data_IF_557705779449
#
_entry.id   IF_557705779449
#
_cell.length_a   1.000
_cell.length_b   1.000
_cell.length_c   1.000
_cell.angle_alpha   90.00
_cell.angle_beta   90.00
_cell.angle_gamma   90.00
#
_symmetry.space_group_name_H-M   'P 1'
#
loop_
_entity.id
_entity.type
_entity.pdbx_description
1 polymer ?
#
# COMPACT_ATOMS: atom_id res chain seq x y z
N UNK A 1 -28.80 -24.14 -40.33
CA UNK A 1 -27.47 -22.99 -40.87
C UNK A 1 -27.49 -22.46 -39.99
N UNK A 2 -28.41 -22.32 -38.85
CA UNK A 2 -27.82 -21.53 -37.68
C UNK A 2 -27.01 -21.71 -36.09
N UNK A 3 -26.34 -23.28 -36.37
CA UNK A 3 -25.84 -23.54 -35.39
C UNK A 3 -24.11 -23.38 -35.26
N UNK A 4 -23.39 -22.81 -35.88
CA UNK A 4 -21.81 -21.96 -35.76
C UNK A 4 -21.69 -20.98 -35.68
N UNK A 5 -22.87 -20.11 -35.27
CA UNK A 5 -22.97 -19.03 -34.83
C UNK A 5 -23.18 -18.60 -33.18
N UNK A 6 -23.43 -20.09 -32.52
CA UNK A 6 -23.70 -19.90 -31.24
C UNK A 6 -22.07 -19.83 -30.32
N UNK A 7 -21.45 -20.65 -30.63
CA UNK A 7 -20.39 -20.85 -29.87
C UNK A 7 -19.50 -19.55 -29.99
N UNK A 8 -19.18 -18.73 -30.86
CA UNK A 8 -18.54 -17.64 -30.96
C UNK A 8 -19.02 -16.34 -30.24
N UNK A 9 -20.28 -16.58 -30.49
CA UNK A 9 -20.81 -15.28 -29.88
C UNK A 9 -21.03 -15.01 -27.94
N UNK A 10 -20.72 -16.58 -27.44
CA UNK A 10 -20.66 -16.97 -26.11
C UNK A 10 -18.86 -16.95 -25.49
N UNK A 11 -18.63 -17.04 -26.82
CA UNK A 11 -16.78 -16.65 -26.55
C UNK A 11 -16.18 -14.77 -26.48
N UNK A 12 -17.40 -14.30 -27.25
CA UNK A 12 -17.12 -12.70 -27.08
C UNK A 12 -17.88 -12.18 -26.37
N UNK A 13 -19.15 -12.83 -25.60
CA UNK A 13 -19.75 -11.98 -24.79
C UNK A 13 -18.70 -12.42 -23.05
N UNK A 14 -18.21 -13.52 -22.62
CA UNK A 14 -17.10 -14.16 -21.84
C UNK A 14 -15.85 -13.23 -21.35
N UNK A 15 -15.32 -12.67 -23.06
CA UNK A 15 -14.15 -12.00 -22.77
C UNK A 15 -14.93 -10.39 -22.32
N UNK A 16 -15.89 -9.66 -22.39
CA UNK A 16 -16.71 -8.18 -22.10
C UNK A 16 -16.58 -8.58 -20.71
N UNK A 17 -16.94 -9.61 -20.58
CA UNK A 17 -17.28 -9.65 -19.52
C UNK A 17 -15.87 -10.08 -18.32
N UNK A 18 -15.23 -10.25 -18.49
CA UNK A 18 -13.53 -10.79 -17.95
C UNK A 18 -13.46 -9.18 -17.80
N UNK A 19 -13.35 -8.02 -18.51
CA UNK A 19 -12.45 -7.35 -19.68
C UNK A 19 -13.32 -6.14 -18.16
N UNK A 20 -14.44 -6.24 -18.09
CA UNK A 20 -15.71 -5.74 -16.73
C UNK A 20 -14.84 -5.67 -15.43
N UNK A 21 -14.97 -7.33 -15.64
CA UNK A 21 -15.08 -7.17 -13.99
C UNK A 21 -13.72 -6.97 -13.47
N UNK A 22 -12.55 -7.42 -14.22
CA UNK A 22 -11.06 -6.91 -14.39
C UNK A 22 -10.69 -5.28 -13.79
N UNK A 23 -11.76 -4.77 -15.02
CA UNK A 23 -11.98 -2.88 -14.67
C UNK A 23 -12.44 -2.62 -13.14
N UNK A 24 -13.50 -3.50 -12.55
CA UNK A 24 -14.02 -3.13 -11.18
C UNK A 24 -13.29 -3.59 -10.59
N UNK A 25 -12.17 -4.56 -10.27
CA UNK A 25 -10.99 -4.92 -9.39
C UNK A 25 -9.95 -3.79 -9.47
N UNK A 26 -9.74 -3.20 -10.46
CA UNK A 26 -8.37 -2.40 -10.58
C UNK A 26 -8.93 -0.89 -9.79
N UNK A 27 -10.77 -0.46 -9.87
CA UNK A 27 -10.65 0.59 -8.83
C UNK A 27 -10.62 -0.13 -7.43
N UNK A 28 -11.44 -0.77 -7.07
CA UNK A 28 -11.44 -1.44 -5.77
C UNK A 28 -9.73 -1.34 -4.77
N UNK A 29 -8.99 -1.97 -5.89
CA UNK A 29 -7.36 -2.04 -5.52
C UNK A 29 -6.98 -0.86 -5.56
N UNK A 30 -7.43 0.23 -6.32
CA UNK A 30 -6.95 1.62 -6.04
C UNK A 30 -7.48 2.48 -4.82
N UNK A 31 -8.70 2.31 -4.44
CA UNK A 31 -9.41 2.55 -3.18
C UNK A 31 -8.84 2.49 -2.30
N UNK A 32 -8.71 1.00 -1.78
CA UNK A 32 -7.82 0.00 -0.82
C UNK A 32 -6.30 0.74 -0.40
N UNK A 33 -5.72 0.91 -2.08
CA UNK A 33 -4.20 1.67 -1.48
C UNK A 33 -4.59 3.01 -1.15
N UNK A 34 -5.71 3.75 -1.66
CA UNK A 34 -5.61 4.99 -1.57
C UNK A 34 -5.88 5.24 0.67
N UNK A 35 -6.71 4.22 0.74
CA UNK A 35 -6.96 4.93 2.02
C UNK A 35 -6.02 3.90 3.12
N UNK A 36 -5.52 2.64 2.80
CA UNK A 36 -4.19 2.53 3.50
C UNK A 36 -3.01 3.59 3.54
N UNK A 37 -2.44 4.12 2.47
CA UNK A 37 -1.57 5.13 2.42
C UNK A 37 -1.89 6.21 3.39
N UNK A 38 -3.36 6.48 3.20
CA UNK A 38 -3.75 7.76 3.98
C UNK A 38 -4.21 6.75 5.36
N UNK A 39 -4.36 5.98 6.05
CA UNK A 39 -3.72 5.65 7.27
C UNK A 39 -2.78 5.21 7.91
N UNK A 40 -1.52 5.40 6.71
CA UNK A 40 -0.38 4.93 7.08
C UNK A 40 0.66 6.40 7.17
N UNK A 41 -0.26 7.09 6.43
CA UNK A 41 0.27 8.90 6.81
C UNK A 41 0.02 9.30 7.88
N UNK A 42 -1.34 9.17 8.56
CA UNK A 42 -1.99 9.52 9.23
C UNK A 42 -1.81 9.03 11.15
N UNK A 43 -1.20 7.83 10.88
CA UNK A 43 -0.48 7.01 12.46
C UNK A 43 0.77 7.23 12.27
N UNK A 44 1.48 7.36 11.06
CA UNK A 44 2.96 8.46 11.30
C UNK A 44 3.30 9.57 11.87
N UNK A 45 1.95 10.24 11.06
CA UNK A 45 1.69 11.57 11.38
C UNK A 45 1.94 11.65 13.20
N UNK A 46 0.62 11.05 13.65
CA UNK A 46 0.74 11.05 15.23
C UNK A 46 1.65 10.60 15.93
N UNK A 47 2.59 9.04 15.62
CA UNK A 47 3.72 8.79 16.00
C UNK A 47 4.50 10.09 15.85
N UNK A 48 5.09 11.14 15.27
CA UNK A 48 5.45 11.89 15.36
C UNK A 48 5.37 13.25 16.14
N UNK A 49 4.26 13.74 15.86
CA UNK A 49 3.53 14.22 17.18
C UNK A 49 3.51 13.91 18.56
N UNK A 50 3.24 12.59 19.02
CA UNK A 50 3.84 12.03 20.16
C UNK A 50 5.08 12.05 20.76
N UNK A 51 6.31 11.99 19.92
CA UNK A 51 7.34 11.72 19.95
C UNK A 51 8.21 12.94 20.20
N UNK A 52 7.57 14.00 19.12
CA UNK A 52 7.99 15.28 19.08
C UNK A 52 7.63 16.14 20.78
N UNK A 53 5.91 15.86 21.56
CA UNK A 53 5.46 16.25 22.64
C UNK A 53 6.12 15.52 23.56
N UNK A 54 6.52 14.18 23.54
CA UNK A 54 7.90 13.28 25.02
C UNK A 54 8.87 14.26 24.64
N UNK A 55 9.34 14.36 23.66
CA UNK A 55 10.97 15.15 23.35
C UNK A 55 10.60 16.33 24.23
N UNK A 56 9.49 17.35 24.16
CA UNK A 56 9.87 18.78 24.35
C UNK A 56 9.56 18.67 25.81
N UNK A 57 8.69 17.41 26.69
CA UNK A 57 8.45 17.20 28.15
C UNK A 57 9.67 16.71 28.86
N UNK A 58 10.69 15.66 27.86
CA UNK A 58 11.99 15.84 28.29
C UNK A 58 12.86 16.55 28.38
N UNK A 59 12.97 17.79 27.71
CA UNK A 59 13.71 19.03 27.69
C UNK A 59 13.44 19.79 28.81
N UNK A 60 11.86 20.07 29.05
CA UNK A 60 11.38 20.63 30.43
C UNK A 60 11.89 19.69 31.97
N UNK A 61 11.60 18.84 31.62
CA UNK A 61 12.06 18.09 32.84
C UNK A 61 13.33 17.99 33.00
N UNK A 62 14.43 18.44 31.94
CA UNK A 62 16.34 18.74 32.35
C UNK A 62 16.32 19.38 32.60
N UNK A 63 15.43 20.60 31.77
CA UNK A 63 15.81 21.78 32.53
C UNK A 63 15.49 22.55 33.70
N UNK A 64 14.32 21.79 34.32
CA UNK A 64 13.98 21.62 35.83
C UNK A 64 14.98 20.76 36.51
N UNK A 65 15.25 20.13 36.30
CA UNK A 65 16.55 18.78 36.76
C UNK A 65 17.46 19.53 37.32
N UNK A 66 17.69 20.08 36.22
CA UNK A 66 19.37 21.19 36.24
C UNK A 66 18.65 22.31 36.89
N UNK A 67 18.23 22.83 36.93
CA UNK A 67 17.96 24.25 38.20
C UNK A 67 17.66 23.51 39.50
N UNK A 68 17.10 22.06 39.55
CA UNK A 68 17.04 21.38 40.92
C UNK A 68 18.44 20.90 41.54
N UNK A 69 19.38 20.37 40.94
CA UNK A 69 20.20 19.79 40.80
C UNK A 69 21.79 19.91 40.87
N UNK A 70 21.24 21.91 40.90
CA UNK A 70 22.65 22.70 41.10
C UNK A 70 23.77 22.22 39.74
N UNK A 71 23.40 21.50 38.23
CA UNK A 71 24.34 21.01 37.14
C UNK A 71 24.11 21.90 36.72
N UNK A 72 25.33 22.76 36.58
CA UNK A 72 25.81 23.80 35.58
C UNK A 72 25.16 23.85 34.29
N UNK A 73 25.23 24.42 33.30
CA UNK A 73 25.45 25.06 31.63
C UNK A 73 26.02 23.80 30.81
N UNK A 74 26.66 23.29 30.86
CA UNK A 74 27.66 22.14 29.77
C UNK A 74 26.95 21.12 30.03
N UNK A 75 26.46 20.50 31.07
CA UNK A 75 25.80 19.11 31.75
C UNK A 75 24.14 18.91 31.30
N UNK A 76 23.73 20.19 31.44
CA UNK A 76 22.40 20.26 30.98
C UNK A 76 22.22 20.02 29.76
N UNK A 77 23.16 21.13 29.00
CA UNK A 77 22.99 21.33 27.52
C UNK A 77 23.65 19.79 27.11
N UNK A 78 24.53 19.25 27.69
CA UNK A 78 24.92 18.09 26.54
C UNK A 78 23.68 16.78 26.75
N UNK A 79 22.81 16.75 27.90
CA UNK A 79 21.21 16.13 27.97
C UNK A 79 20.39 16.47 27.15
N UNK A 80 20.07 17.88 27.04
CA UNK A 80 19.55 18.38 25.99
C UNK A 80 19.61 17.94 24.84
N UNK A 81 21.30 18.36 24.02
CA UNK A 81 21.62 18.22 22.89
C UNK A 81 21.27 16.31 22.90
N UNK A 82 20.89 15.65 23.41
CA UNK A 82 21.58 14.17 23.56
C UNK A 82 19.77 13.62 23.26
N UNK A 83 18.64 14.58 23.75
CA UNK A 83 17.03 14.55 23.57
C UNK A 83 16.85 14.62 22.57
N UNK A 84 17.50 15.68 22.18
CA UNK A 84 17.05 16.41 20.31
C UNK A 84 17.52 15.06 19.34
N UNK A 85 19.24 14.80 19.34
CA UNK A 85 19.35 13.56 18.89
C UNK A 85 18.78 12.45 18.95
N UNK A 86 17.95 11.92 20.17
CA UNK A 86 17.10 10.85 20.04
C UNK A 86 15.94 11.08 19.27
N UNK A 87 15.68 12.42 19.77
CA UNK A 87 14.08 12.74 18.85
C UNK A 87 14.10 12.68 17.37
N UNK A 88 15.56 13.04 16.67
CA UNK A 88 15.46 13.50 15.75
C UNK A 88 15.82 12.26 15.09
N UNK A 89 16.41 10.93 15.74
CA UNK A 89 16.86 9.47 14.89
C UNK A 89 15.58 8.54 14.88
N UNK A 90 14.39 9.26 15.91
CA UNK A 90 13.22 8.41 15.89
C UNK A 90 12.41 8.82 15.07
N UNK A 91 12.20 10.26 14.66
CA UNK A 91 11.40 10.34 13.93
C UNK A 91 11.74 10.08 12.68
N UNK A 92 12.78 10.01 11.92
CA UNK A 92 13.86 9.32 10.90
C UNK A 92 13.59 8.15 10.47
N UNK A 93 13.50 7.32 11.89
CA UNK A 93 12.37 6.00 11.82
C UNK A 93 11.53 6.04 11.83
N UNK A 94 10.64 6.32 12.48
CA UNK A 94 9.10 6.50 12.03
C UNK A 94 8.83 6.94 10.19
N UNK A 95 9.57 7.79 9.93
CA UNK A 95 9.48 8.18 8.40
C UNK A 95 9.94 7.26 7.35
N UNK A 96 10.99 5.98 8.04
CA UNK A 96 11.13 5.48 6.93
C UNK A 96 10.59 4.07 7.15
N UNK A 97 10.05 3.97 8.63
CA UNK A 97 8.79 2.70 8.39
C UNK A 97 7.24 3.66 7.43
N UNK A 98 6.90 4.72 7.67
CA UNK A 98 5.74 5.04 6.59
C UNK A 98 6.57 5.35 5.44
N UNK A 99 7.48 5.39 4.83
CA UNK A 99 7.98 5.23 2.78
C UNK A 99 8.05 3.51 2.72
N UNK A 100 8.64 2.81 3.93
CA UNK A 100 8.65 1.49 4.19
C UNK A 100 7.58 0.85 3.46
N UNK A 101 6.18 1.39 4.35
CA UNK A 101 4.23 1.05 4.20
C UNK A 101 4.14 0.83 3.29
N UNK A 102 4.31 2.30 2.60
CA UNK A 102 3.90 3.09 1.35
C UNK A 102 4.52 1.85 0.14
N UNK A 103 6.00 1.84 0.28
CA UNK A 103 6.61 0.94 -1.00
C UNK A 103 5.64 -0.13 -0.89
N UNK A 104 5.43 -1.59 0.18
CA UNK A 104 5.30 -2.52 0.26
C UNK A 104 3.77 -2.34 0.21
N UNK A 105 2.96 -1.43 0.21
CA UNK A 105 1.90 -1.72 -0.29
C UNK A 105 1.36 -0.88 -1.90
N UNK A 106 2.70 -0.20 -2.12
CA UNK A 106 2.17 0.17 -3.44
C UNK A 106 2.97 -1.48 -4.43
N UNK A 107 4.22 -2.10 -4.11
CA UNK A 107 4.64 -3.25 -4.46
C UNK A 107 3.36 -4.78 -4.47
N UNK A 108 2.83 -4.66 -3.53
CA UNK A 108 1.58 -5.49 -3.39
C UNK A 108 0.24 -5.12 -4.05
N UNK A 109 0.33 -3.51 -4.34
CA UNK A 109 -0.85 -3.67 -5.64
C UNK A 109 -0.56 -3.53 -6.72
N UNK A 110 0.88 -3.54 -7.36
CA UNK A 110 1.44 -3.65 -8.65
C UNK A 110 1.55 -5.06 -8.77
N UNK A 111 1.63 -5.90 -7.74
CA UNK A 111 1.37 -7.97 -7.25
C UNK A 111 0.08 -8.28 -8.17
N UNK A 112 -1.08 -7.88 -7.54
CA UNK A 112 -1.93 -7.45 -7.63
C UNK A 112 -2.98 -6.72 -9.03
N UNK A 113 -2.53 -6.22 -9.63
CA UNK A 113 -2.49 -5.41 -10.65
C UNK A 113 -2.32 -6.63 -11.44
N UNK A 114 -0.92 -7.08 -11.78
CA UNK A 114 -0.51 -8.18 -12.81
C UNK A 114 -1.00 -9.52 -12.57
N UNK A 115 -1.53 -10.22 -11.26
CA UNK A 115 -2.34 -11.05 -11.38
C UNK A 115 -3.58 -11.11 -11.62
N UNK A 116 -4.22 -9.85 -11.56
CA UNK A 116 -5.60 -9.77 -11.92
C UNK A 116 -5.27 -9.45 -13.58
N UNK A 117 -3.81 -9.34 -14.38
CA UNK A 117 -3.93 -9.02 -15.79
C UNK A 117 -3.63 -10.35 -16.53
N UNK A 118 -2.94 -11.75 -15.07
CA UNK A 118 -2.65 -12.54 -16.17
C UNK A 118 -3.79 -13.24 -15.50
N UNK A 119 -4.69 -13.39 -14.74
CA UNK A 119 -5.82 -13.88 -14.68
C UNK A 119 -6.66 -13.60 -15.47
N UNK A 120 -6.84 -12.45 -16.20
CA UNK A 120 -8.07 -12.17 -17.67
C UNK A 120 -6.83 -12.75 -18.68
N UNK A 121 -5.77 -12.79 -18.99
CA UNK A 121 -5.07 -13.33 -20.06
C UNK A 121 -5.58 -14.79 -20.40
N UNK A 122 -5.40 -15.50 -19.12
CA UNK A 122 -5.68 -16.75 -18.73
C UNK A 122 -7.54 -17.00 -18.87
N UNK A 123 -8.35 -16.70 -18.83
CA UNK A 123 -9.45 -16.72 -18.94
C UNK A 123 -9.79 -16.10 -20.13
N UNK A 124 -9.50 -15.29 -21.35
CA UNK A 124 -9.27 -15.08 -22.48
C UNK A 124 -8.92 -16.15 -23.15
N UNK A 125 -7.50 -16.92 -23.14
CA UNK A 125 -7.35 -17.74 -23.46
C UNK A 125 -8.00 -19.41 -23.06
N UNK A 126 -8.57 -19.36 -22.43
CA UNK A 126 -9.34 -20.37 -21.79
C UNK A 126 -10.48 -20.60 -22.57
N UNK A 127 -11.47 -18.84 -22.58
CA UNK A 127 -12.90 -19.02 -22.88
C UNK A 127 -12.44 -19.08 -24.61
N UNK A 128 -11.39 -18.62 -25.49
CA UNK A 128 -11.13 -18.74 -26.95
C UNK A 128 -10.46 -20.37 -27.23
N UNK A 129 -9.97 -21.06 -26.51
CA UNK A 129 -10.04 -22.74 -26.90
C UNK A 129 -10.71 -23.15 -26.87
N UNK A 130 -11.66 -23.08 -25.51
CA UNK A 130 -13.32 -23.83 -25.45
C UNK A 130 -14.32 -23.06 -26.97
N UNK A 131 -14.16 -22.08 -27.74
CA UNK A 131 -14.78 -21.76 -28.64
C UNK A 131 -14.04 -22.17 -30.00
N UNK A 132 -12.73 -22.36 -30.12
CA UNK A 132 -12.05 -23.47 -31.10
C UNK A 132 -12.44 -24.81 -31.02
N UNK A 133 -12.51 -25.72 -29.93
CA UNK A 133 -13.00 -26.74 -29.55
C UNK A 133 -14.20 -27.50 -29.65
N UNK A 134 -15.43 -26.46 -29.64
CA UNK A 134 -16.32 -26.36 -29.57
C UNK A 134 -16.93 -26.90 -31.20
N UNK A 135 -15.78 -25.52 -31.82
CA UNK A 135 -16.07 -25.36 -33.59
C UNK A 135 -15.61 -26.54 -34.50
N UNK A 136 -13.97 -27.18 -33.74
CA UNK A 136 -14.29 -28.58 -34.16
C UNK A 136 -15.06 -29.65 -34.52
N UNK A 137 -15.68 -29.66 -33.07
CA UNK A 137 -16.81 -31.09 -32.48
C UNK A 137 -18.28 -30.88 -33.47
N UNK A 138 -18.21 -29.54 -34.37
CA UNK A 138 -19.17 -29.42 -34.83
C UNK A 138 -19.38 -29.28 -36.19
N UNK A 139 -17.62 -29.76 -36.70
CA UNK A 139 -17.76 -29.54 -38.40
C UNK A 139 -17.32 -31.02 -38.83
N UNK A 140 -17.71 -32.01 -37.62
CA UNK A 140 -17.94 -33.59 -38.42
C UNK A 140 -19.45 -33.58 -38.30
#
# INVERSE_FOLDING_TARGET
MCVVAIPIILAVASAAAAVYSANQQRHAVEDQMKQEQKQTNEAASAQTEDRMRAAREQRAAARAASAESGVTGNSADAVISDIQMQSGRDVSRIEKNRENGIAESTQQARARGDEINGQLTQSLISSASSAYSGARMASK
#
